data_IF_208808154854
#
_entry.id   IF_208808154854
#
_cell.length_a   1.000
_cell.length_b   1.000
_cell.length_c   1.000
_cell.angle_alpha   90.00
_cell.angle_beta   90.00
_cell.angle_gamma   90.00
#
_symmetry.space_group_name_H-M   'P 1'
#
loop_
_entity.id
_entity.type
_entity.pdbx_description
1 polymer ?
#
# COMPACT_ATOMS: atom_id res chain seq x y z
N UNK A 1 8.11 -12.47 -55.23
CA UNK A 1 8.58 -12.87 -54.60
C UNK A 1 9.61 -11.15 -54.09
N UNK A 2 11.02 -10.77 -54.30
CA UNK A 2 12.06 -9.67 -54.56
C UNK A 2 11.22 -8.33 -54.11
N UNK A 3 9.96 -8.17 -55.20
CA UNK A 3 9.00 -6.88 -55.04
C UNK A 3 8.15 -6.79 -53.33
N UNK A 4 7.72 -7.72 -53.61
CA UNK A 4 6.93 -7.84 -52.00
C UNK A 4 7.83 -7.87 -50.56
N UNK A 5 9.12 -8.54 -51.14
CA UNK A 5 10.23 -8.60 -49.80
C UNK A 5 10.57 -6.78 -49.47
N UNK A 6 11.05 -6.39 -50.52
CA UNK A 6 11.57 -5.40 -51.10
C UNK A 6 10.33 -4.10 -50.09
N UNK A 7 9.31 -4.13 -50.68
CA UNK A 7 8.23 -3.14 -50.11
C UNK A 7 7.45 -3.82 -48.60
N UNK A 8 7.81 -4.53 -48.02
CA UNK A 8 7.83 -4.68 -46.32
C UNK A 8 8.52 -4.17 -45.84
N UNK A 9 10.30 -3.85 -46.54
CA UNK A 9 11.11 -3.71 -45.59
C UNK A 9 11.13 -2.05 -45.89
N UNK A 10 10.79 -1.48 -46.79
CA UNK A 10 10.65 0.08 -47.03
C UNK A 10 9.23 0.31 -45.61
N UNK A 11 8.53 -0.32 -45.85
CA UNK A 11 7.45 0.20 -45.30
C UNK A 11 7.94 -0.31 -43.42
N UNK A 12 8.63 -1.33 -43.03
CA UNK A 12 9.00 -1.35 -41.82
C UNK A 12 10.12 -0.44 -41.03
N UNK A 13 11.06 0.23 -42.48
CA UNK A 13 11.81 0.89 -42.10
C UNK A 13 11.18 2.79 -41.82
N UNK A 14 10.40 2.76 -42.64
CA UNK A 14 9.75 3.97 -42.65
C UNK A 14 8.79 4.12 -40.95
N UNK A 15 8.25 2.89 -40.37
CA UNK A 15 7.73 2.88 -38.88
C UNK A 15 8.24 2.83 -38.67
N UNK A 16 9.51 2.77 -38.41
CA UNK A 16 11.00 2.29 -37.58
C UNK A 16 11.37 4.19 -37.57
N UNK A 17 11.43 4.57 -38.42
CA UNK A 17 11.95 6.15 -38.82
C UNK A 17 10.93 6.81 -37.73
N UNK A 18 10.15 6.81 -38.18
CA UNK A 18 8.76 7.61 -37.51
C UNK A 18 8.98 7.39 -35.67
N UNK A 19 8.95 5.99 -35.53
CA UNK A 19 8.89 5.83 -34.10
C UNK A 19 10.52 6.73 -33.68
N UNK A 20 11.50 6.29 -33.90
CA UNK A 20 12.60 7.30 -33.46
C UNK A 20 12.49 8.53 -33.75
N UNK A 21 12.37 9.60 -34.19
CA UNK A 21 11.55 10.90 -34.54
C UNK A 21 11.03 10.83 -33.10
N UNK A 22 9.91 10.67 -33.10
CA UNK A 22 8.92 10.33 -31.50
C UNK A 22 9.59 10.42 -30.72
N UNK A 23 10.42 9.19 -30.31
CA UNK A 23 11.79 9.20 -29.14
C UNK A 23 12.04 10.26 -29.25
N UNK A 24 13.09 10.69 -30.01
CA UNK A 24 13.73 11.98 -29.98
C UNK A 24 13.10 13.19 -29.56
N UNK A 25 12.15 13.48 -30.07
CA UNK A 25 11.03 14.39 -30.02
C UNK A 25 10.46 14.69 -28.33
N UNK A 26 10.50 13.23 -28.17
CA UNK A 26 9.76 12.96 -26.76
C UNK A 26 11.02 13.14 -25.63
N UNK A 27 12.44 12.86 -26.33
CA UNK A 27 13.55 12.69 -24.78
C UNK A 27 13.92 14.25 -25.10
N UNK A 28 13.77 15.24 -25.88
CA UNK A 28 13.85 16.77 -25.80
C UNK A 28 12.68 17.33 -24.96
N UNK A 29 11.04 17.38 -25.57
CA UNK A 29 10.01 17.76 -24.91
C UNK A 29 9.87 17.58 -23.27
N UNK A 30 9.90 16.23 -23.29
CA UNK A 30 9.78 16.22 -21.72
C UNK A 30 10.46 16.11 -20.92
N UNK A 31 10.31 17.53 -20.07
CA UNK A 31 11.70 17.43 -19.08
C UNK A 31 11.62 16.46 -18.03
N UNK A 32 12.56 15.45 -18.07
CA UNK A 32 13.13 13.98 -17.23
C UNK A 32 14.01 14.95 -16.71
N UNK A 33 14.12 16.11 -16.22
CA UNK A 33 15.76 16.62 -15.42
C UNK A 33 15.20 15.85 -14.24
N UNK A 34 16.32 16.15 -13.27
CA UNK A 34 16.86 15.63 -11.84
C UNK A 34 16.19 16.63 -11.46
N UNK A 35 15.41 16.11 -10.13
CA UNK A 35 14.47 17.82 -9.38
C UNK A 35 15.04 17.06 -8.13
N UNK A 36 14.72 17.80 -7.87
CA UNK A 36 15.24 18.15 -5.97
C UNK A 36 14.44 18.29 -5.16
N UNK A 37 13.46 17.55 -3.85
CA UNK A 37 12.94 17.87 -3.58
C UNK A 37 13.88 17.73 -1.90
N UNK A 38 13.27 18.97 -1.75
CA UNK A 38 13.86 19.36 0.09
C UNK A 38 12.93 18.79 0.84
N UNK A 39 13.10 18.30 1.95
CA UNK A 39 12.48 17.70 3.04
C UNK A 39 12.39 18.56 4.60
N UNK A 40 11.47 19.37 5.36
CA UNK A 40 11.70 19.42 6.57
C UNK A 40 12.85 20.64 6.65
N UNK A 41 13.30 21.28 5.40
CA UNK A 41 14.22 22.01 5.73
C UNK A 41 16.05 22.04 5.51
N UNK A 42 15.76 20.97 5.60
CA UNK A 42 16.89 20.10 5.79
C UNK A 42 17.75 19.46 4.57
N UNK A 43 18.91 20.30 4.03
CA UNK A 43 19.55 19.78 3.17
C UNK A 43 20.28 18.52 2.67
N UNK A 44 20.60 17.96 3.95
CA UNK A 44 21.25 16.35 4.26
C UNK A 44 19.91 15.69 3.80
N UNK A 45 18.96 15.84 3.55
CA UNK A 45 17.64 15.02 3.59
C UNK A 45 17.17 15.27 2.13
N UNK A 46 17.42 16.14 1.54
CA UNK A 46 17.24 16.67 -0.02
C UNK A 46 17.44 15.42 -0.85
N UNK A 47 16.32 14.57 -1.29
CA UNK A 47 16.04 13.66 -2.59
C UNK A 47 16.49 14.40 -4.21
N UNK A 48 17.19 13.47 -4.69
CA UNK A 48 17.30 14.02 -6.42
C UNK A 48 17.01 12.61 -7.06
N UNK A 49 15.45 12.91 -7.58
CA UNK A 49 14.62 12.03 -8.24
C UNK A 49 14.84 12.01 -9.95
N UNK A 50 13.96 11.48 -11.02
CA UNK A 50 13.51 12.07 -12.15
C UNK A 50 11.95 12.28 -11.76
N UNK A 51 12.19 13.33 -12.49
CA UNK A 51 10.76 13.67 -12.54
C UNK A 51 9.63 13.21 -13.44
N UNK A 52 8.28 13.20 -13.18
CA UNK A 52 7.26 12.57 -13.41
C UNK A 52 6.85 11.44 -12.50
N UNK A 53 7.20 10.98 -11.87
CA UNK A 53 6.09 9.99 -10.54
C UNK A 53 5.32 10.57 -9.89
N UNK A 54 4.99 9.81 -9.01
CA UNK A 54 3.90 10.31 -7.61
C UNK A 54 4.89 10.65 -6.57
N UNK A 55 4.55 11.65 -5.74
CA UNK A 55 5.74 12.16 -4.49
C UNK A 55 5.19 10.52 -3.57
N UNK A 56 4.25 10.10 -3.55
CA UNK A 56 4.18 9.05 -2.46
C UNK A 56 5.23 7.80 -3.03
N UNK A 57 5.51 7.87 -4.67
CA UNK A 57 6.42 6.38 -4.53
C UNK A 57 7.63 6.98 -5.07
N UNK A 58 8.09 8.29 -5.25
CA UNK A 58 9.50 9.07 -5.30
C UNK A 58 10.36 8.61 -3.76
N UNK A 59 8.93 8.90 -2.55
CA UNK A 59 9.42 8.95 -1.34
C UNK A 59 9.51 7.11 -0.65
N UNK A 60 8.70 6.67 -0.91
CA UNK A 60 8.70 5.36 -1.02
C UNK A 60 9.89 4.54 -1.49
N UNK A 61 10.23 5.14 -2.59
CA UNK A 61 11.22 4.24 -3.18
C UNK A 61 12.91 4.87 -2.86
N UNK A 62 13.05 6.26 -1.83
CA UNK A 62 13.65 6.69 -1.03
C UNK A 62 13.79 6.36 0.75
N UNK A 63 12.88 4.87 1.14
CA UNK A 63 12.81 4.37 2.49
C UNK A 63 12.27 5.59 3.15
N UNK A 64 11.05 6.52 2.60
CA UNK A 64 10.41 7.11 3.21
C UNK A 64 8.85 6.88 3.38
N UNK A 65 8.31 6.30 3.99
CA UNK A 65 7.04 5.34 4.17
C UNK A 65 5.95 6.28 4.42
N UNK A 66 5.11 7.28 3.61
CA UNK A 66 3.79 8.13 3.61
C UNK A 66 3.35 7.16 4.19
N UNK A 67 1.89 7.04 5.57
CA UNK A 67 0.94 6.09 5.67
C UNK A 67 0.35 6.08 4.33
N UNK A 68 0.08 5.05 3.74
CA UNK A 68 -1.05 5.29 2.55
C UNK A 68 -1.79 3.86 3.03
N UNK A 69 -3.03 3.42 3.07
CA UNK A 69 -4.05 2.45 3.13
C UNK A 69 -4.42 1.75 1.69
N UNK A 70 -4.59 2.92 0.56
CA UNK A 70 -5.26 2.29 -0.59
C UNK A 70 -4.18 2.24 -1.87
N UNK A 71 -2.74 2.12 -1.10
CA UNK A 71 -1.85 1.74 -2.48
C UNK A 71 -1.85 2.94 -3.79
N UNK A 72 -1.87 4.35 -3.35
CA UNK A 72 -2.07 5.46 -3.84
C UNK A 72 -3.29 5.67 -4.70
N UNK A 73 -4.20 5.23 -4.71
CA UNK A 73 -5.91 5.28 -5.61
C UNK A 73 -6.33 6.54 -5.79
N UNK A 74 -5.52 7.25 -4.34
CA UNK A 74 -6.49 8.82 -3.78
C UNK A 74 -7.31 8.57 -3.22
N UNK A 75 -8.26 7.31 -3.00
CA UNK A 75 -9.60 7.20 -2.21
C UNK A 75 -9.32 7.32 -0.42
N UNK A 76 -8.57 7.17 0.05
CA UNK A 76 -7.93 6.84 1.50
C UNK A 76 -7.91 8.27 2.36
N UNK A 77 -7.31 9.31 1.80
CA UNK A 77 -7.29 10.37 2.58
C UNK A 77 -6.03 10.50 3.96
N UNK A 78 -5.79 9.42 3.63
CA UNK A 78 -4.26 9.25 4.98
C UNK A 78 -3.12 9.87 4.29
N UNK A 79 -2.67 9.72 3.03
CA UNK A 79 -1.44 10.12 2.71
C UNK A 79 -0.90 11.83 2.55
N UNK A 80 -1.68 12.35 3.46
CA UNK A 80 -1.59 13.70 3.87
C UNK A 80 0.22 14.68 4.18
N UNK A 81 0.49 15.28 3.33
CA UNK A 81 2.09 16.37 3.62
C UNK A 81 1.32 17.33 3.06
N UNK A 82 2.37 18.26 3.75
CA UNK A 82 2.80 19.50 3.31
C UNK A 82 4.18 19.72 2.07
N UNK A 83 3.67 20.71 1.44
CA UNK A 83 4.15 20.90 -0.05
C UNK A 83 3.84 22.69 -0.03
N UNK A 84 5.06 23.11 0.31
CA UNK A 84 5.93 24.78 0.56
C UNK A 84 5.50 25.05 -0.90
N UNK A 85 5.84 24.41 -1.69
CA UNK A 85 6.88 24.76 -3.15
C UNK A 85 7.14 23.15 -3.95
N UNK A 86 6.38 23.95 -5.19
CA UNK A 86 6.57 22.64 -6.69
C UNK A 86 5.36 21.84 -6.56
N UNK A 87 4.41 22.11 -5.70
CA UNK A 87 3.23 20.94 -5.86
C UNK A 87 2.43 21.35 -6.98
N UNK A 88 2.52 22.45 -8.07
CA UNK A 88 1.25 22.33 -8.72
C UNK A 88 -0.44 22.90 -8.58
N UNK A 89 -1.18 22.19 -8.95
CA UNK A 89 -2.57 23.01 -8.58
C UNK A 89 -3.47 21.05 -8.20
N UNK A 90 -4.57 21.94 -7.27
CA UNK A 90 -4.95 20.88 -6.24
C UNK A 90 -5.73 20.20 -7.19
N UNK A 91 -5.54 18.49 -7.38
CA UNK A 91 -6.47 17.95 -7.94
C UNK A 91 -8.01 17.68 -7.43
N UNK A 92 -8.98 17.23 -8.63
CA UNK A 92 -10.68 17.38 -8.24
C UNK A 92 -10.43 16.01 -7.19
N UNK A 93 -9.60 14.84 -7.54
CA UNK A 93 -9.49 13.78 -6.51
C UNK A 93 -9.09 14.15 -4.74
N UNK A 94 -8.26 15.15 -4.75
CA UNK A 94 -7.73 15.46 -3.53
C UNK A 94 -8.84 16.57 -2.88
N UNK A 95 -9.96 17.46 -3.50
CA UNK A 95 -10.56 17.87 -2.58
C UNK A 95 -11.53 17.04 -1.89
N UNK A 96 -11.59 16.09 -2.13
CA UNK A 96 -13.35 14.99 -1.22
C UNK A 96 -12.59 14.54 0.22
N UNK A 97 -10.76 14.95 0.26
CA UNK A 97 -10.20 14.71 1.68
C UNK A 97 -9.66 15.70 2.28
N UNK A 98 -8.96 16.65 1.66
CA UNK A 98 -8.02 18.04 2.26
C UNK A 98 -9.06 19.07 2.23
N UNK A 99 -9.43 20.00 3.85
CA UNK A 99 -10.27 20.67 3.86
C UNK A 99 -9.84 21.86 2.36
N UNK A 100 -10.67 23.03 2.73
CA UNK A 100 -10.49 23.80 2.89
C UNK A 100 -8.94 24.72 3.67
N UNK A 101 -9.17 24.52 4.99
CA UNK A 101 -8.35 25.28 5.46
C UNK A 101 -6.51 24.62 5.69
N UNK A 102 -6.77 23.28 5.24
CA UNK A 102 -5.28 22.29 4.89
C UNK A 102 -4.85 22.60 4.00
N UNK A 103 -5.97 22.77 2.26
CA UNK A 103 -5.23 23.57 1.39
C UNK A 103 -4.66 24.53 1.32
N UNK A 104 -5.31 25.90 2.25
CA UNK A 104 -4.28 27.16 2.47
C UNK A 104 -3.10 26.71 3.15
N UNK A 105 -2.77 25.86 4.17
CA UNK A 105 -1.88 25.32 4.85
C UNK A 105 -0.51 24.76 3.59
N UNK A 106 -1.27 24.48 2.38
CA UNK A 106 -0.39 23.41 1.48
C UNK A 106 -0.61 22.26 1.59
N UNK A 107 -1.37 22.14 2.43
CA UNK A 107 -1.42 20.18 2.33
C UNK A 107 -2.25 19.79 1.06
N UNK A 108 -1.48 18.20 0.69
CA UNK A 108 -1.86 17.91 -0.33
C UNK A 108 -2.08 15.85 -0.35
N UNK A 109 -2.31 15.52 -0.91
CA UNK A 109 -2.53 14.00 -1.34
C UNK A 109 -0.90 13.82 -2.23
N UNK A 110 -0.24 12.92 -1.46
CA UNK A 110 1.41 12.69 -1.59
C UNK A 110 1.08 11.66 -2.94
N UNK A 111 0.31 11.10 -2.85
CA UNK A 111 -0.05 9.73 -3.54
C UNK A 111 -0.88 10.57 -5.22
N UNK A 112 -1.18 11.67 -5.04
CA UNK A 112 -2.43 12.33 -6.40
C UNK A 112 -0.98 13.56 -6.49
N UNK A 113 -0.35 14.08 -5.96
CA UNK A 113 0.74 15.15 -6.25
C UNK A 113 1.88 13.96 -7.40
N UNK A 114 2.28 14.75 -8.72
CA UNK A 114 3.00 14.59 -9.27
C UNK A 114 4.45 15.16 -9.48
N UNK A 115 5.41 14.80 -8.91
CA UNK A 115 6.51 16.10 -9.13
C UNK A 115 6.96 16.18 -10.39
N UNK A 116 7.15 17.06 -11.21
CA UNK A 116 7.12 17.95 -12.11
C UNK A 116 8.82 18.90 -12.40
N UNK A 117 9.01 19.33 -11.42
CA UNK A 117 9.79 20.27 -10.80
C UNK A 117 10.49 19.72 -9.38
N UNK A 118 11.37 20.80 -9.15
CA UNK A 118 11.90 20.82 -7.62
C UNK A 118 10.55 21.25 -6.78
N UNK A 119 10.77 21.10 -5.42
CA UNK A 119 9.61 21.12 -4.55
C UNK A 119 10.17 20.88 -2.80
N UNK A 120 9.25 21.47 -1.97
CA UNK A 120 9.69 21.73 -0.51
C UNK A 120 8.52 21.36 -0.06
N UNK A 121 8.62 19.72 0.61
CA UNK A 121 7.65 19.53 1.51
C UNK A 121 7.80 19.40 2.80
N UNK A 122 7.29 19.17 3.90
CA UNK A 122 7.28 18.66 5.41
C UNK A 122 6.49 17.55 5.85
N UNK A 123 7.11 16.88 6.35
CA UNK A 123 6.66 15.04 6.62
C UNK A 123 6.65 15.23 7.63
N UNK A 124 6.36 14.12 9.07
CA UNK A 124 6.37 13.96 10.10
C UNK A 124 7.45 13.55 10.15
N UNK A 125 8.47 13.59 11.73
CA UNK A 125 9.63 12.69 11.85
C UNK A 125 9.57 11.28 11.40
N UNK A 126 8.21 10.75 12.28
CA UNK A 126 7.80 9.51 12.88
C UNK A 126 7.69 8.66 11.10
N UNK A 127 7.90 9.15 9.93
CA UNK A 127 8.09 8.54 9.08
C UNK A 127 9.11 8.28 8.71
N UNK A 128 10.46 9.01 9.27
CA UNK A 128 11.47 8.59 8.55
C UNK A 128 11.79 6.89 9.44
N UNK A 129 11.21 6.72 11.06
CA UNK A 129 11.45 5.57 11.52
C UNK A 129 10.96 4.26 11.19
N UNK A 130 9.70 3.90 10.09
CA UNK A 130 9.40 3.01 9.62
C UNK A 130 10.63 1.96 9.56
N UNK A 131 9.92 0.79 10.21
CA UNK A 131 10.94 -0.64 10.11
C UNK A 131 10.15 -1.49 9.96
N UNK A 132 10.93 -2.94 9.58
CA UNK A 132 10.41 -3.87 9.01
C UNK A 132 10.33 -4.73 10.17
N UNK A 133 9.39 -6.09 10.27
CA UNK A 133 9.86 -6.61 11.40
C UNK A 133 9.21 -8.08 10.72
N UNK A 134 9.80 -9.11 11.30
CA UNK A 134 8.97 -10.76 10.99
C UNK A 134 8.92 -10.91 12.51
N UNK A 135 7.57 -11.20 12.23
CA UNK A 135 6.55 -11.58 13.92
C UNK A 135 6.28 -12.96 13.23
N UNK A 136 6.12 -13.46 14.71
CA UNK A 136 5.82 -15.13 14.48
C UNK A 136 4.16 -14.87 15.23
N UNK A 137 3.24 -16.14 14.87
CA UNK A 137 1.87 -16.29 15.15
C UNK A 137 2.13 -16.81 16.74
N UNK A 138 1.33 -15.82 17.49
CA UNK A 138 1.11 -16.44 19.20
C UNK A 138 -0.16 -17.09 19.02
N UNK A 139 -1.07 -16.75 18.67
CA UNK A 139 -2.22 -17.02 18.80
C UNK A 139 -3.66 -16.15 17.50
N UNK A 140 -4.40 -17.37 16.95
CA UNK A 140 -5.48 -16.50 16.37
C UNK A 140 -6.72 -17.03 16.48
N UNK A 141 -7.40 -16.69 17.74
CA UNK A 141 -8.36 -17.57 18.17
C UNK A 141 -9.53 -16.44 17.52
N UNK A 142 -10.92 -17.59 17.69
CA UNK A 142 -12.14 -16.54 17.15
C UNK A 142 -12.35 -15.43 18.63
N UNK A 143 -12.78 -14.67 18.34
CA UNK A 143 -13.99 -13.60 19.37
C UNK A 143 -15.43 -13.16 19.30
N UNK A 144 -15.42 -13.30 17.53
CA UNK A 144 -16.85 -13.62 17.51
C UNK A 144 -16.73 -14.64 15.98
N UNK A 145 -18.23 -14.80 15.42
CA UNK A 145 -18.63 -15.67 14.41
C UNK A 145 -17.16 -15.25 13.41
N UNK A 146 -17.27 -14.12 12.67
CA UNK A 146 -16.52 -13.48 11.82
C UNK A 146 -15.32 -12.59 12.33
N UNK A 147 -14.55 -12.38 13.04
CA UNK A 147 -13.61 -11.84 13.70
C UNK A 147 -12.53 -12.63 14.43
N UNK A 148 -11.68 -12.96 14.00
CA UNK A 148 -10.12 -13.16 15.03
C UNK A 148 -9.50 -12.38 16.02
N UNK A 149 -8.88 -12.57 16.96
CA UNK A 149 -7.50 -11.81 17.52
C UNK A 149 -6.80 -12.44 17.31
N UNK A 150 -5.71 -11.52 16.45
CA UNK A 150 -4.86 -12.17 15.63
C UNK A 150 -3.43 -11.60 16.61
N UNK A 151 -2.99 -12.19 17.29
CA UNK A 151 -1.59 -11.68 18.33
C UNK A 151 -0.36 -12.21 17.45
N UNK A 152 0.48 -11.38 17.11
CA UNK A 152 2.02 -11.97 16.93
C UNK A 152 2.71 -10.99 17.71
N UNK A 153 4.10 -11.87 18.15
CA UNK A 153 5.15 -11.58 18.64
C UNK A 153 6.40 -11.02 17.80
N UNK A 154 6.71 -9.91 18.37
CA UNK A 154 7.99 -9.39 17.74
C UNK A 154 9.09 -9.64 17.93
N UNK A 155 10.05 -9.76 17.66
CA UNK A 155 11.43 -10.65 17.58
C UNK A 155 12.35 -10.12 18.84
N UNK A 156 12.71 -10.81 19.65
CA UNK A 156 13.34 -10.45 21.13
C UNK A 156 13.80 -8.89 21.01
N UNK A 157 13.93 -8.53 21.76
CA UNK A 157 13.89 -6.90 21.99
C UNK A 157 13.90 -6.06 21.40
N UNK A 158 12.43 -6.29 20.47
CA UNK A 158 12.35 -5.16 19.78
C UNK A 158 10.75 -4.60 20.14
N UNK A 159 10.40 -3.65 20.00
CA UNK A 159 9.12 -2.92 20.96
C UNK A 159 9.00 -1.83 19.58
N UNK A 160 7.59 -1.49 19.39
CA UNK A 160 6.89 -0.75 18.59
C UNK A 160 6.81 0.76 19.47
N UNK A 161 7.54 1.56 18.98
CA UNK A 161 6.72 3.17 19.79
C UNK A 161 5.42 3.29 19.44
N UNK A 162 4.31 2.67 19.73
CA UNK A 162 3.21 3.03 19.03
C UNK A 162 2.20 3.91 19.99
N UNK A 163 1.47 4.81 19.19
CA UNK A 163 0.63 5.58 20.34
C UNK A 163 -0.77 4.75 20.16
N UNK A 164 -1.70 4.39 20.93
CA UNK A 164 -3.33 3.86 21.12
C UNK A 164 -4.13 4.62 19.68
N UNK A 165 -4.77 4.45 19.21
CA UNK A 165 -5.54 4.82 17.52
C UNK A 165 -4.25 4.08 16.16
N UNK A 166 -3.34 3.99 16.58
CA UNK A 166 -1.70 3.71 15.43
C UNK A 166 -2.40 2.34 14.81
N UNK A 167 -1.76 2.10 13.54
CA UNK A 167 -2.15 1.28 12.60
C UNK A 167 -0.53 0.79 12.15
N UNK A 168 -0.41 -0.66 11.93
CA UNK A 168 0.66 -1.51 11.35
C UNK A 168 0.00 -1.79 9.97
N UNK A 169 1.04 -2.07 8.82
CA UNK A 169 0.87 -2.49 7.74
C UNK A 169 1.13 -4.03 7.70
N UNK A 170 0.37 -4.92 7.27
CA UNK A 170 1.04 -6.60 7.28
C UNK A 170 0.87 -6.38 5.43
N UNK A 171 2.18 -7.22 5.59
CA UNK A 171 2.34 -7.89 4.17
C UNK A 171 1.67 -9.38 3.34
N UNK A 172 1.36 -9.63 2.94
CA UNK A 172 0.72 -10.72 2.43
C UNK A 172 1.51 -11.23 0.85
N UNK A 173 2.11 -12.56 1.42
CA UNK A 173 2.90 -13.08 -0.05
C UNK A 173 1.81 -13.99 -0.85
N UNK A 174 2.52 -14.50 -1.90
CA UNK A 174 1.14 -14.90 -3.08
C UNK A 174 0.93 -16.21 -1.93
N UNK A 175 -0.50 -16.71 -2.24
CA UNK A 175 -0.67 -17.56 -1.42
C UNK A 175 -2.18 -17.91 -2.39
N UNK A 176 -2.91 -19.45 -1.84
CA UNK A 176 -3.85 -19.63 -1.97
C UNK A 176 -4.49 -20.44 -0.70
N UNK A 177 -5.22 -19.71 -0.17
CA UNK A 177 -6.14 -20.47 0.92
C UNK A 177 -7.66 -20.77 1.07
N UNK A 178 -7.65 -21.70 1.20
CA UNK A 178 -9.11 -22.70 1.68
C UNK A 178 -9.48 -21.85 3.09
N UNK A 179 -11.40 -21.38 2.69
CA UNK A 179 -11.59 -21.19 3.88
C UNK A 179 -12.04 -22.46 5.05
N UNK A 180 -12.53 -23.82 4.26
CA UNK A 180 -12.45 -24.85 4.34
C UNK A 180 -11.49 -25.47 5.76
N UNK A 181 -9.96 -24.65 5.76
CA UNK A 181 -8.95 -24.92 6.02
C UNK A 181 -8.83 -24.28 7.48
N UNK A 182 -9.68 -23.38 7.62
CA UNK A 182 -9.66 -22.31 8.93
C UNK A 182 -10.16 -22.71 10.33
N UNK A 183 -9.38 -22.46 11.18
CA UNK A 183 -9.82 -22.87 12.43
C UNK A 183 -10.79 -22.24 13.61
N UNK A 184 -12.24 -22.69 12.87
CA UNK A 184 -12.89 -22.19 13.45
C UNK A 184 -13.67 -22.72 14.92
N UNK A 185 -13.85 -21.79 16.19
CA UNK A 185 -14.24 -22.79 17.00
C UNK A 185 -15.75 -22.90 17.13
N UNK A 186 -16.28 -24.43 17.81
CA UNK A 186 -17.23 -24.71 17.49
C UNK A 186 -18.84 -23.36 17.46
N UNK A 187 -18.62 -22.89 18.99
CA UNK A 187 -19.65 -21.75 19.03
C UNK A 187 -19.58 -21.09 18.11
N UNK A 188 -19.00 -20.81 17.39
CA UNK A 188 -18.96 -19.73 15.96
C UNK A 188 -19.11 -20.54 14.87
N UNK A 189 -19.35 -21.85 14.96
CA UNK A 189 -19.47 -22.27 13.44
C UNK A 189 -21.02 -22.24 12.48
N UNK A 190 -22.13 -22.13 13.52
CA UNK A 190 -23.32 -22.05 13.12
C UNK A 190 -23.53 -21.15 11.58
N UNK A 191 -23.29 -19.77 11.66
CA UNK A 191 -23.23 -19.27 10.56
C UNK A 191 -22.52 -19.50 9.48
N UNK A 192 -21.14 -20.46 10.37
CA UNK A 192 -20.03 -21.02 8.64
C UNK A 192 -20.85 -21.47 8.19
N UNK A 193 -21.32 -23.03 8.41
CA UNK A 193 -21.87 -23.83 8.19
C UNK A 193 -23.54 -23.44 7.77
N UNK A 194 -24.34 -22.59 8.15
CA UNK A 194 -25.61 -22.04 7.33
C UNK A 194 -25.42 -21.32 6.04
N UNK A 195 -24.66 -20.30 5.91
CA UNK A 195 -24.23 -20.13 4.85
C UNK A 195 -23.01 -20.44 3.66
N UNK A 196 -22.74 -21.58 4.44
CA UNK A 196 -21.57 -22.50 3.52
C UNK A 196 -20.63 -21.67 2.82
N UNK A 197 -19.62 -21.15 3.97
CA UNK A 197 -18.71 -20.31 4.08
C UNK A 197 -17.15 -21.05 4.24
N UNK A 198 -17.43 -22.00 4.28
CA UNK A 198 -16.50 -23.23 3.67
C UNK A 198 -15.94 -23.45 2.32
N UNK A 199 -17.01 -23.18 1.24
CA UNK A 199 -16.97 -22.94 0.22
C UNK A 199 -15.68 -21.96 -0.69
N UNK A 200 -15.16 -21.46 0.26
CA UNK A 200 -15.02 -19.71 -0.23
C UNK A 200 -13.28 -20.19 -1.08
N UNK A 201 -11.83 -20.01 -1.64
CA UNK A 201 -10.91 -19.92 -2.02
C UNK A 201 -10.51 -18.50 -2.25
N UNK A 202 -9.84 -18.10 -1.43
CA UNK A 202 -8.40 -17.04 -1.73
C UNK A 202 -7.05 -16.84 -2.45
N UNK A 203 -7.14 -16.98 -3.93
CA UNK A 203 -6.19 -16.94 -4.44
C UNK A 203 -5.48 -15.64 -5.24
N UNK A 204 -4.19 -15.45 -4.56
CA UNK A 204 -3.54 -13.90 -4.67
C UNK A 204 -2.08 -14.39 -5.06
N UNK A 205 -1.48 -13.87 -6.62
CA UNK A 205 -0.35 -14.21 -7.04
C UNK A 205 0.24 -12.90 -7.00
N UNK A 206 0.37 -11.74 -6.10
CA UNK A 206 1.05 -10.52 -5.96
C UNK A 206 1.19 -10.33 -4.33
N UNK A 207 2.43 -9.80 -3.85
CA UNK A 207 2.54 -9.59 -2.64
C UNK A 207 1.35 -7.97 -2.31
N UNK A 208 0.46 -8.57 -1.21
CA UNK A 208 -0.48 -7.42 -1.44
C UNK A 208 -0.06 -6.87 0.01
N UNK A 209 0.11 -5.00 0.61
CA UNK A 209 -0.56 -4.91 1.96
C UNK A 209 -1.29 -4.66 2.59
N UNK A 210 -2.03 -4.42 3.49
CA UNK A 210 -3.08 -3.82 4.29
C UNK A 210 -2.78 -3.57 5.63
N UNK A 211 -3.33 -2.32 5.92
CA UNK A 211 -3.26 -1.82 7.10
C UNK A 211 -4.37 -2.49 8.10
N UNK A 212 -3.81 -2.80 9.31
CA UNK A 212 -4.75 -2.90 10.84
C UNK A 212 -4.36 -2.61 11.92
N UNK A 213 -5.55 -1.72 12.52
CA UNK A 213 -5.35 -0.89 13.69
C UNK A 213 -4.84 -2.17 14.84
N UNK A 214 -3.71 -1.68 15.82
CA UNK A 214 -3.48 -2.08 17.24
C UNK A 214 -4.74 -2.37 18.16
N UNK A 215 -4.64 -3.55 18.58
CA UNK A 215 -5.96 -3.22 19.77
C UNK A 215 -5.20 -3.62 21.39
N UNK A 216 -3.95 -3.99 20.89
CA UNK A 216 -3.04 -4.01 22.01
C UNK A 216 -2.68 -2.13 22.55
N UNK A 217 -2.47 -1.69 23.73
CA UNK A 217 -1.68 -0.23 23.89
C UNK A 217 -0.43 -0.30 24.19
N UNK A 218 0.10 0.76 24.59
CA UNK A 218 1.83 0.51 24.14
C UNK A 218 2.54 -0.04 25.18
N UNK A 219 1.99 -0.15 26.42
CA UNK A 219 2.94 -1.11 27.63
C UNK A 219 3.01 -2.37 27.67
N UNK A 220 1.50 -2.77 26.23
CA UNK A 220 2.03 -4.16 26.10
C UNK A 220 2.96 -5.01 25.19
N UNK A 221 4.20 -4.81 25.85
CA UNK A 221 5.45 -4.90 25.60
C UNK A 221 5.64 -6.30 24.72
N UNK A 222 6.60 -6.53 23.84
CA UNK A 222 7.10 -7.92 23.05
C UNK A 222 5.58 -8.35 22.14
N UNK A 223 4.46 -7.33 21.90
CA UNK A 223 3.21 -8.34 21.14
C UNK A 223 2.30 -7.15 20.26
N UNK A 224 1.89 -7.48 18.95
CA UNK A 224 0.94 -6.95 18.89
C UNK A 224 -0.36 -7.66 18.39
N UNK A 225 -1.61 -6.90 19.05
CA UNK A 225 -3.05 -7.62 19.04
C UNK A 225 -3.46 -7.27 18.00
N UNK A 226 -4.49 -7.59 16.87
CA UNK A 226 -5.39 -6.85 15.79
C UNK A 226 -6.55 -7.87 15.71
N UNK A 227 -7.79 -6.90 15.82
CA UNK A 227 -8.38 -7.57 15.35
C UNK A 227 -8.94 -7.40 14.05
N UNK A 228 -9.21 -8.99 13.30
CA UNK A 228 -9.13 -9.03 11.91
C UNK A 228 -10.94 -9.61 11.91
N UNK A 229 -11.58 -8.50 10.77
CA UNK A 229 -12.87 -9.22 10.34
C UNK A 229 -12.49 -9.98 8.89
N UNK A 230 -13.28 -11.10 8.69
CA UNK A 230 -13.34 -11.98 7.10
C UNK A 230 -13.60 -11.04 6.21
N UNK A 231 -13.07 -10.71 5.43
CA UNK A 231 -13.73 -10.24 4.40
C UNK A 231 -14.23 -10.81 3.41
N UNK A 232 -15.39 -11.88 3.48
CA UNK A 232 -16.05 -12.70 2.20
C UNK A 232 -16.97 -11.98 2.00
N UNK A 233 -17.28 -12.26 0.43
CA UNK A 233 -18.23 -11.87 -0.49
C UNK A 233 -19.33 -11.05 0.05
N UNK A 234 -19.63 -9.89 -0.34
CA UNK A 234 -21.15 -9.32 0.36
C UNK A 234 -22.26 -9.76 -0.09
N UNK A 235 -23.14 -9.86 0.59
CA UNK A 235 -24.29 -10.70 0.74
C UNK A 235 -25.14 -10.16 -0.88
N UNK A 236 -24.68 -9.16 -1.07
CA UNK A 236 -25.26 -8.60 -2.07
C UNK A 236 -25.17 -8.83 -3.53
N UNK A 237 -23.87 -8.63 -3.54
CA UNK A 237 -22.82 -9.65 -4.51
C UNK A 237 -22.11 -10.92 -4.11
N UNK A 238 -22.62 -11.72 -4.09
CA UNK A 238 -21.98 -13.38 -3.73
C UNK A 238 -20.64 -13.88 -4.62
N UNK A 239 -20.76 -13.20 -5.95
CA UNK A 239 -19.66 -13.95 -6.91
C UNK A 239 -18.31 -12.83 -6.99
N UNK A 240 -18.28 -12.05 -6.26
CA UNK A 240 -16.84 -11.37 -6.52
C UNK A 240 -16.05 -12.28 -5.58
N UNK A 241 -14.67 -11.70 -5.73
CA UNK A 241 -13.46 -13.08 -5.00
C UNK A 241 -13.57 -12.51 -3.65
N UNK A 242 -13.33 -13.08 -2.96
CA UNK A 242 -13.11 -12.61 -1.24
C UNK A 242 -12.10 -12.13 -1.04
N UNK A 243 -12.22 -11.54 0.30
CA UNK A 243 -10.94 -10.46 0.36
C UNK A 243 -9.30 -11.05 0.52
N UNK A 244 -8.69 -10.86 0.00
CA UNK A 244 -7.08 -11.13 0.08
C UNK A 244 -6.53 -11.28 1.38
N UNK A 245 -6.05 -10.01 1.86
CA UNK A 245 -5.50 -10.26 3.31
C UNK A 245 -5.97 -11.14 4.50
N UNK A 246 -7.46 -10.73 4.68
CA UNK A 246 -8.12 -11.29 6.08
C UNK A 246 -8.63 -12.49 5.82
N UNK A 247 -8.64 -13.22 4.41
CA UNK A 247 -8.26 -14.84 4.23
C UNK A 247 -6.96 -15.04 4.48
N UNK A 248 -5.43 -14.57 4.16
CA UNK A 248 -4.17 -15.12 4.64
C UNK A 248 -4.13 -14.95 5.98
N UNK A 249 -4.53 -13.88 7.00
CA UNK A 249 -4.72 -13.81 8.45
C UNK A 249 -5.77 -15.33 9.01
N UNK A 250 -6.80 -14.86 8.44
CA UNK A 250 -7.51 -16.28 9.11
C UNK A 250 -6.99 -17.74 8.93
N UNK A 251 -5.99 -18.26 7.83
CA UNK A 251 -5.63 -19.28 7.62
C UNK A 251 -3.86 -19.60 8.52
N UNK A 252 -3.33 -18.28 9.01
CA UNK A 252 -2.48 -18.24 9.82
C UNK A 252 -2.53 -19.16 11.13
N UNK A 253 -1.49 -20.07 11.08
CA UNK A 253 -1.34 -20.68 12.55
C UNK A 253 -0.54 -20.00 13.37
N UNK A 254 -0.47 -20.58 14.70
CA UNK A 254 0.61 -20.60 15.91
C UNK A 254 1.65 -21.30 15.58
N UNK A 255 2.99 -20.58 15.70
CA UNK A 255 4.11 -20.37 14.62
C UNK A 255 4.70 -19.97 13.31
N UNK A 256 3.40 -20.11 12.32
CA UNK A 256 3.75 -19.11 11.27
C UNK A 256 4.39 -17.68 11.44
N UNK A 257 5.56 -17.62 10.25
CA UNK A 257 6.02 -15.90 10.21
C UNK A 257 5.50 -14.92 9.66
N UNK A 258 4.65 -13.74 9.95
CA UNK A 258 4.15 -12.55 9.57
C UNK A 258 5.22 -11.11 9.46
N UNK A 259 5.23 -10.87 8.01
CA UNK A 259 6.06 -9.12 7.87
C UNK A 259 4.85 -8.38 8.15
N UNK A 260 5.45 -7.50 8.99
CA UNK A 260 4.71 -6.15 9.08
C UNK A 260 5.59 -4.81 8.91
N UNK A 261 4.97 -3.79 8.63
CA UNK A 261 5.97 -2.80 8.66
C UNK A 261 4.98 -1.46 9.30
N UNK A 262 5.78 -0.34 10.14
CA UNK A 262 5.21 0.70 11.11
C UNK A 262 6.00 1.11 11.48
#
# INVERSE_FOLDING_TARGET
>A
MATAILGVVVFIAIVVALVLVLMVARKRLVNSAEVTILINDDPDKALKTPAGSTLLNILGSNKIFIPSACGGKGSCGVCKVHVHEGGGAMLPTEEGHVSRGEAREGVRLACQVKVKGDMSIEVEPEVFSVKKWECTVRSNHNVATFIKEFIIDLPEGESVPFRAGGYIQIECPPHVVNYKDFIIEEKFREDWDKFDMWRFVSKVDEPVTRAYSMANYPEEYGMIMLNVRIASPPPRQPDVPPGIMSSFIFGCKPGDKVTISG
#
